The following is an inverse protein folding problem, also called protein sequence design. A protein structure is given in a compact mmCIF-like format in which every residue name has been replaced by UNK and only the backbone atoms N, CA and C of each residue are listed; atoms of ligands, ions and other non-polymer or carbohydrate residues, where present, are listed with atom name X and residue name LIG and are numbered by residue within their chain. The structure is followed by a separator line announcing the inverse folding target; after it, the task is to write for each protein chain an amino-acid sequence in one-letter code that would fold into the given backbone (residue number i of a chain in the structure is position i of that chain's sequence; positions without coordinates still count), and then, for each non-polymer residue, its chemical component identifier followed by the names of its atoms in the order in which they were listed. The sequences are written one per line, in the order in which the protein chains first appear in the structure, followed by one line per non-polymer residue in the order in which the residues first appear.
data_IF_507166453553
#
_entry.id   IF_507166453553
#
_cell.length_a   1.000
_cell.length_b   1.000
_cell.length_c   1.000
_cell.angle_alpha   90.00
_cell.angle_beta   90.00
_cell.angle_gamma   90.00
#
_symmetry.space_group_name_H-M   'P 1'
#
loop_
_entity.id
_entity.type
_entity.pdbx_description
1 polymer ?
#
# COMPACT_ATOMS: atom_id res chain seq x y z
N UNK A 1 13.03 -2.57 -8.67
CA UNK A 1 13.20 -1.58 -9.75
C UNK A 1 14.55 -0.48 -9.41
N UNK A 2 14.70 0.36 -8.22
CA UNK A 2 15.44 1.19 -8.43
C UNK A 2 16.80 0.55 -8.33
N UNK A 3 17.40 -0.19 -7.76
CA UNK A 3 18.70 -1.02 -7.66
C UNK A 3 19.12 -1.54 -9.19
N UNK A 4 18.40 -1.89 -10.04
CA UNK A 4 18.52 -1.79 -11.38
C UNK A 4 19.29 -0.50 -12.13
N UNK A 5 18.65 0.41 -11.39
CA UNK A 5 19.14 1.78 -12.45
C UNK A 5 19.97 2.21 -11.06
N UNK A 6 20.30 2.01 -10.29
CA UNK A 6 21.55 1.98 -9.25
C UNK A 6 22.40 1.27 -8.81
N UNK A 7 23.08 0.48 -9.70
CA UNK A 7 23.22 -0.72 -9.06
C UNK A 7 24.44 -0.55 -7.97
N UNK A 8 25.20 0.13 -7.69
CA UNK A 8 26.28 0.48 -6.89
C UNK A 8 26.01 1.02 -6.27
N UNK A 9 24.63 1.40 -5.45
CA UNK A 9 24.05 2.41 -4.61
C UNK A 9 23.63 1.31 -3.69
N UNK A 10 24.58 0.83 -2.57
CA UNK A 10 24.45 0.22 -1.31
C UNK A 10 23.21 0.18 -0.30
N UNK A 11 22.86 1.74 -0.55
CA UNK A 11 21.83 2.17 0.36
C UNK A 11 20.40 1.39 -0.01
N UNK A 12 20.17 0.63 -1.12
CA UNK A 12 18.89 0.60 -1.64
C UNK A 12 19.28 -1.57 -1.53
N UNK A 13 19.01 -1.65 -0.10
CA UNK A 13 18.76 -3.24 0.03
C UNK A 13 17.35 -3.83 -0.57
N UNK A 14 17.77 -4.74 -1.85
CA UNK A 14 16.83 -6.00 -2.25
C UNK A 14 16.02 -6.93 -0.91
N UNK A 15 15.05 -6.59 -0.74
CA UNK A 15 14.01 -7.40 -0.11
C UNK A 15 14.04 -8.64 -0.79
N UNK A 16 14.30 -10.04 -0.37
CA UNK A 16 14.01 -11.01 -0.75
C UNK A 16 13.42 -11.87 0.08
N UNK A 17 13.05 -11.13 1.27
CA UNK A 17 12.10 -11.79 2.59
C UNK A 17 10.50 -11.36 2.33
N UNK A 18 10.27 -12.46 3.19
CA UNK A 18 8.67 -11.64 3.13
C UNK A 18 8.53 -10.10 4.35
N UNK A 19 9.45 -9.76 4.52
CA UNK A 19 9.46 -8.57 5.61
C UNK A 19 10.13 -7.29 4.83
N UNK A 20 9.12 -5.75 4.78
CA UNK A 20 9.72 -5.04 4.30
C UNK A 20 11.17 -4.21 4.70
N UNK A 21 11.98 -3.97 4.04
CA UNK A 21 13.18 -3.56 4.39
C UNK A 21 13.23 -1.92 4.42
N UNK A 22 12.22 -1.07 3.50
CA UNK A 22 12.74 0.43 3.72
C UNK A 22 12.15 0.75 4.91
N UNK A 23 12.30 1.11 6.17
CA UNK A 23 12.30 1.84 7.03
C UNK A 23 11.61 3.03 6.92
N UNK A 24 12.46 3.99 6.41
CA UNK A 24 12.23 5.70 5.71
C UNK A 24 12.49 5.79 4.38
N UNK A 25 12.09 6.74 3.73
CA UNK A 25 12.16 7.18 2.76
C UNK A 25 13.63 7.50 2.20
N UNK A 26 13.84 6.51 1.11
CA UNK A 26 15.35 6.72 0.42
C UNK A 26 15.05 7.72 -0.75
N UNK A 27 16.39 7.92 -1.07
CA UNK A 27 16.80 9.04 -2.32
C UNK A 27 18.01 8.45 -3.16
N UNK A 28 17.70 8.00 -4.57
CA UNK A 28 18.34 7.70 -5.24
C UNK A 28 18.25 8.46 -6.25
N UNK A 29 19.49 9.06 -7.03
CA UNK A 29 20.33 9.66 -8.29
C UNK A 29 20.38 8.55 -9.21
N UNK A 30 19.65 8.59 -10.46
CA UNK A 30 20.07 7.49 -11.57
C UNK A 30 20.24 9.13 -12.84
N UNK A 31 21.63 9.11 -13.55
CA UNK A 31 21.71 9.96 -14.42
C UNK A 31 21.35 9.31 -15.83
N UNK A 32 20.52 9.77 -16.61
CA UNK A 32 20.35 9.27 -17.93
C UNK A 32 21.13 9.26 -18.51
N UNK A 33 21.77 8.38 -19.13
CA UNK A 33 22.98 8.38 -20.59
C UNK A 33 22.44 9.05 -21.29
N UNK A 34 21.07 9.00 -21.80
CA UNK A 34 20.86 9.56 -23.10
C UNK A 34 20.84 10.73 -23.30
N UNK A 35 20.61 11.79 -22.38
CA UNK A 35 20.24 13.29 -21.83
C UNK A 35 21.12 13.96 -20.88
N UNK A 36 21.89 13.57 -19.94
CA UNK A 36 22.82 13.37 -18.84
C UNK A 36 21.50 14.06 -17.89
N UNK A 37 20.57 13.64 -18.24
CA UNK A 37 19.47 14.36 -16.70
C UNK A 37 19.65 13.58 -15.39
N UNK A 38 19.67 14.49 -14.36
CA UNK A 38 19.77 13.93 -13.14
C UNK A 38 18.36 13.29 -12.61
N UNK A 39 17.84 11.94 -12.83
CA UNK A 39 16.68 11.65 -12.07
C UNK A 39 16.43 11.73 -11.00
N UNK A 40 16.01 12.02 -10.09
CA UNK A 40 15.76 11.45 -8.50
C UNK A 40 13.98 10.35 -8.44
N UNK A 41 14.97 9.31 -8.04
CA UNK A 41 14.03 8.20 -7.26
C UNK A 41 13.69 8.08 -6.10
N UNK A 42 12.50 8.01 -5.84
CA UNK A 42 12.22 7.99 -4.52
C UNK A 42 11.45 6.85 -3.89
N UNK A 43 12.15 6.05 -3.23
CA UNK A 43 11.46 4.76 -2.58
C UNK A 43 10.72 4.80 -1.47
N UNK A 44 9.98 4.48 -1.02
CA UNK A 44 8.50 4.55 -0.06
C UNK A 44 8.48 3.37 0.73
N UNK A 45 8.37 3.37 1.99
CA UNK A 45 8.05 2.26 2.73
C UNK A 45 6.44 1.71 2.23
N UNK A 46 6.47 0.60 1.77
CA UNK A 46 4.87 -0.17 1.51
C UNK A 46 3.82 -0.01 3.04
N UNK A 47 2.77 0.21 2.57
CA UNK A 47 1.08 0.67 3.20
C UNK A 47 1.11 -1.16 4.01
N UNK A 48 1.75 -2.25 3.75
CA UNK A 48 1.30 -3.58 4.15
C UNK A 48 2.65 -3.79 5.05
N UNK A 49 3.18 -3.29 6.13
CA UNK A 49 4.23 -2.89 6.54
C UNK A 49 3.99 -3.95 7.91
N UNK A 50 4.46 -5.36 8.34
CA UNK A 50 4.01 -6.34 8.88
C UNK A 50 5.57 -6.00 10.03
N UNK A 51 5.95 -4.67 10.64
CA UNK A 51 7.14 -4.62 11.19
C UNK A 51 6.30 -4.21 12.54
N UNK A 52 6.89 -4.78 13.24
CA UNK A 52 6.17 -4.41 15.27
C UNK A 52 6.39 -2.84 14.61
N UNK A 53 5.45 -1.79 15.50
CA UNK A 53 5.48 -0.65 15.52
C UNK A 53 5.32 0.52 14.89
N UNK A 54 5.13 -0.12 13.58
CA UNK A 54 4.64 0.67 12.32
C UNK A 54 3.64 0.53 12.02
N UNK A 55 2.69 1.68 11.84
CA UNK A 55 1.15 1.50 10.59
C UNK A 55 1.00 1.92 9.59
N UNK A 56 0.38 2.34 9.30
CA UNK A 56 -0.22 2.54 7.82
C UNK A 56 -0.27 4.21 7.84
N UNK A 57 -0.81 4.39 8.38
CA UNK A 57 -1.07 5.70 9.24
C UNK A 57 0.71 6.41 9.06
N UNK A 58 1.51 6.09 10.02
CA UNK A 58 2.87 6.53 10.17
C UNK A 58 3.12 6.43 8.42
N UNK A 59 3.21 5.25 7.81
CA UNK A 59 3.89 5.31 6.23
C UNK A 59 3.26 6.52 5.40
N UNK A 60 1.86 6.66 5.29
CA UNK A 60 0.81 7.74 5.06
C UNK A 60 1.57 9.58 5.71
N UNK A 61 1.95 9.39 6.85
CA UNK A 61 2.72 10.44 7.08
C UNK A 61 3.70 10.84 6.79
N UNK A 62 4.53 9.97 6.67
CA UNK A 62 5.71 9.80 5.89
C UNK A 62 5.82 10.47 4.92
N UNK A 63 5.25 9.86 4.07
CA UNK A 63 4.68 10.13 2.32
C UNK A 63 4.57 11.30 2.55
N UNK A 64 3.65 12.23 2.99
CA UNK A 64 2.87 13.37 3.13
C UNK A 64 4.42 14.27 3.75
N UNK A 65 4.83 14.03 4.51
CA UNK A 65 5.75 14.73 4.78
C UNK A 65 6.89 14.52 4.07
N UNK A 66 7.04 13.91 3.30
CA UNK A 66 8.29 14.20 1.98
C UNK A 66 7.78 14.80 0.90
N UNK A 67 6.20 14.91 1.15
CA UNK A 67 5.73 14.87 -0.26
C UNK A 67 5.61 16.96 -0.21
N UNK A 68 5.64 17.24 1.21
CA UNK A 68 5.18 18.27 1.63
C UNK A 68 6.52 19.04 1.80
N UNK A 69 7.61 18.92 2.02
CA UNK A 69 8.84 19.25 2.34
C UNK A 69 9.31 20.66 1.08
N UNK A 70 9.92 21.32 1.18
CA UNK A 70 10.20 22.56 0.52
C UNK A 70 9.30 23.03 -0.35
N UNK A 71 7.96 23.21 0.47
CA UNK A 71 6.91 23.95 -0.47
C UNK A 71 6.12 23.34 -0.44
N UNK A 72 6.24 21.68 -1.14
CA UNK A 72 5.77 21.04 -1.73
C UNK A 72 6.02 20.43 -3.21
N UNK A 73 7.01 19.58 -2.88
CA UNK A 73 7.57 18.12 -4.38
C UNK A 73 6.70 18.28 -5.47
N UNK A 74 6.62 18.96 -6.37
CA UNK A 74 6.45 18.19 -7.76
C UNK A 74 7.30 16.90 -8.40
N UNK A 75 6.00 16.42 -9.16
CA UNK A 75 6.68 14.62 -9.49
C UNK A 75 6.49 14.40 -11.16
N UNK A 76 7.40 14.28 -11.52
CA UNK A 76 7.08 13.98 -13.06
C UNK A 76 6.25 12.76 -12.85
N UNK A 77 6.25 11.92 -12.38
CA UNK A 77 5.56 10.68 -12.43
C UNK A 77 5.30 9.32 -11.36
N UNK A 78 4.74 8.77 -11.26
CA UNK A 78 4.48 7.59 -9.78
C UNK A 78 4.26 6.44 -10.38
N UNK A 79 5.11 5.62 -9.54
CA UNK A 79 4.92 3.93 -9.99
C UNK A 79 4.76 3.42 -9.07
N UNK A 80 3.81 2.22 -9.31
CA UNK A 80 3.08 1.72 -8.88
C UNK A 80 3.25 0.13 -9.07
N UNK A 81 4.49 -0.57 -8.05
CA UNK A 81 4.79 -1.80 -8.46
C UNK A 81 3.66 -2.95 -8.02
N UNK A 82 3.22 -3.72 -8.65
CA UNK A 82 2.33 -5.14 -8.69
C UNK A 82 2.85 -6.23 -9.23
N UNK A 83 2.92 -7.43 -8.34
CA UNK A 83 3.64 -8.20 -8.78
C UNK A 83 2.41 -9.33 -9.36
N UNK A 84 2.92 -9.72 -10.80
CA UNK A 84 1.84 -10.68 -11.56
C UNK A 84 2.19 -12.06 -11.42
N UNK A 85 3.18 -12.45 -10.52
CA UNK A 85 2.92 -13.69 -9.46
C UNK A 85 2.29 -14.28 -8.62
N UNK A 86 1.17 -13.29 -8.20
CA UNK A 86 0.93 -13.41 -7.05
C UNK A 86 -1.14 -13.46 -7.94
N UNK A 87 -1.63 -14.87 -7.34
CA UNK A 87 -2.83 -15.70 -8.51
C UNK A 87 -3.61 -14.00 -7.96
N UNK A 88 -4.30 -13.05 -6.76
CA UNK A 88 -5.13 -12.69 -7.05
C UNK A 88 -4.98 -11.39 -5.94
N UNK A 89 -4.98 -10.15 -5.89
CA UNK A 89 -5.16 -8.90 -5.54
C UNK A 89 -6.08 -9.35 -3.97
N UNK A 90 -5.28 -9.70 -3.39
CA UNK A 90 -6.09 -9.51 -1.72
C UNK A 90 -6.75 -8.05 -1.04
N UNK A 91 -7.13 -8.63 -0.12
CA UNK A 91 -7.87 -7.29 0.35
C UNK A 91 -7.11 -6.22 1.10
N UNK A 92 -6.08 -6.50 1.42
CA UNK A 92 -4.76 -5.55 1.51
C UNK A 92 -3.76 -4.96 0.49
N UNK A 93 -3.86 -5.92 -0.84
CA UNK A 93 -3.68 -4.98 -1.97
C UNK A 93 -4.76 -4.01 -2.19
N UNK A 94 -5.62 -4.53 -2.24
CA UNK A 94 -6.88 -3.46 -2.87
C UNK A 94 -6.70 -1.96 -2.14
N UNK A 95 -6.83 -2.44 -0.82
CA UNK A 95 -6.93 -1.27 0.02
C UNK A 95 -6.04 -0.16 -0.10
N UNK A 96 -4.65 -0.78 -0.23
CA UNK A 96 -3.45 -0.32 -0.60
C UNK A 96 -3.35 0.66 -2.36
N UNK A 97 -4.38 -0.15 -3.14
CA UNK A 97 -4.59 0.23 -4.35
C UNK A 97 -5.46 1.96 -4.14
N UNK A 98 -6.61 1.28 -3.24
CA UNK A 98 -7.06 3.07 -2.87
C UNK A 98 -6.90 3.72 -2.35
N UNK A 99 -5.87 3.35 -1.33
CA UNK A 99 -5.36 4.42 -0.79
C UNK A 99 -4.29 5.27 -1.38
N UNK A 100 -3.60 4.89 -2.34
CA UNK A 100 -2.30 5.18 -3.71
C UNK A 100 -3.56 5.91 -4.91
N UNK A 101 -5.10 5.57 -5.19
CA UNK A 101 -5.65 6.63 -5.73
C UNK A 101 -6.15 7.70 -5.49
N UNK A 102 -6.49 7.90 -3.75
CA UNK A 102 -6.70 9.17 -3.05
C UNK A 102 -5.35 9.96 -3.04
N UNK A 103 -4.26 9.41 -2.77
CA UNK A 103 -3.26 9.97 -2.51
C UNK A 103 -2.98 10.62 -3.37
N UNK A 104 -2.86 10.22 -4.88
CA UNK A 104 -2.68 11.02 -5.84
C UNK A 104 -3.88 11.67 -6.91
N UNK A 105 -5.08 10.98 -6.50
CA UNK A 105 -5.77 12.22 -6.91
C UNK A 105 -6.26 11.95 -8.55
N UNK A 106 -7.37 11.67 -8.87
CA UNK A 106 -7.48 11.09 -10.42
C UNK A 106 -7.37 12.17 -11.45
N UNK A 107 -7.10 13.39 -11.50
CA UNK A 107 -6.37 14.25 -12.13
C UNK A 107 -5.04 14.30 -12.56
N UNK A 108 -4.46 13.54 -11.63
CA UNK A 108 -2.91 13.40 -12.00
C UNK A 108 -2.75 11.93 -12.69
N UNK A 109 -3.29 10.97 -12.66
CA UNK A 109 -3.70 9.75 -12.87
C UNK A 109 -2.94 9.56 -14.32
N UNK A 110 -2.34 10.57 -15.08
CA UNK A 110 -2.04 10.71 -16.41
C UNK A 110 -0.10 10.33 -16.19
N UNK A 111 -0.04 10.64 -14.89
CA UNK A 111 1.68 10.67 -14.28
C UNK A 111 1.87 9.32 -13.74
N UNK A 112 1.11 8.39 -13.78
CA UNK A 112 1.06 7.10 -12.87
C UNK A 112 1.41 5.63 -14.29
N UNK A 113 2.33 5.42 -13.35
CA UNK A 113 2.87 4.32 -14.42
C UNK A 113 2.61 2.69 -13.28
N UNK A 114 1.63 1.93 -13.84
CA UNK A 114 1.30 0.51 -12.99
C UNK A 114 2.77 -0.55 -13.60
N UNK A 115 3.53 -1.26 -12.64
CA UNK A 115 4.65 -1.89 -13.42
C UNK A 115 3.91 -3.17 -12.66
N UNK A 116 3.90 -4.11 -13.43
CA UNK A 116 3.80 -5.65 -13.26
C UNK A 116 5.35 -6.02 -13.30
N UNK A 117 5.82 -6.64 -11.91
CA UNK A 117 7.22 -7.65 -11.55
C UNK A 117 6.73 -9.04 -10.99
N UNK A 118 8.00 -9.14 -11.14
CA UNK A 118 7.78 -11.40 -10.87
C UNK A 118 7.03 -12.20 -12.16
N UNK A 119 7.55 -11.09 -13.51
CA UNK A 119 7.30 -12.41 -14.83
C UNK A 119 8.16 -13.22 -14.69
N UNK A 120 8.93 -13.64 -14.04
CA UNK A 120 10.05 -15.06 -13.83
C UNK A 120 9.34 -16.07 -13.19
N UNK A 121 8.53 -15.61 -12.18
CA UNK A 121 7.89 -16.86 -11.43
C UNK A 121 6.25 -16.92 -11.82
N UNK A 122 5.87 -16.97 -12.96
CA UNK A 122 4.55 -17.50 -13.65
C UNK A 122 4.83 -17.49 -14.95
N UNK A 123 4.12 -19.14 -15.43
CA UNK A 123 3.82 -18.72 -17.08
C UNK A 123 3.62 -18.02 -17.77
N UNK A 124 4.04 -17.46 -19.01
CA UNK A 124 3.72 -16.27 -19.80
C UNK A 124 1.92 -16.54 -20.15
N UNK A 125 1.55 -17.76 -20.49
CA UNK A 125 -0.08 -17.64 -20.95
C UNK A 125 -0.92 -17.06 -19.65
N UNK A 126 -0.44 -17.78 -18.21
CA UNK A 126 -0.88 -17.22 -17.11
C UNK A 126 -0.57 -15.95 -16.73
N UNK A 127 0.62 -15.22 -16.96
CA UNK A 127 0.76 -13.68 -16.75
C UNK A 127 0.13 -13.16 -17.57
N UNK A 128 0.18 -13.34 -18.67
CA UNK A 128 -0.98 -12.58 -19.72
C UNK A 128 -1.99 -12.17 -19.11
N UNK A 129 -3.04 -13.77 -18.77
CA UNK A 129 -4.41 -13.56 -18.48
C UNK A 129 -4.32 -12.65 -17.49
N UNK A 130 -3.45 -12.67 -16.46
CA UNK A 130 -3.53 -12.06 -15.17
C UNK A 130 -3.73 -11.17 -15.21
N UNK A 131 -2.55 -10.26 -16.51
CA UNK A 131 -2.80 -8.75 -16.56
C UNK A 131 -3.57 -8.19 -17.52
N UNK A 132 -4.09 -8.94 -18.17
CA UNK A 132 -5.77 -8.43 -18.72
C UNK A 132 -6.76 -8.63 -17.94
N UNK A 133 -6.88 -9.35 -16.52
CA UNK A 133 -7.79 -9.41 -15.98
C UNK A 133 -7.39 -8.03 -14.91
N UNK A 134 -6.54 -7.60 -14.36
CA UNK A 134 -6.01 -6.86 -13.84
C UNK A 134 -6.04 -5.10 -14.74
N UNK A 135 -5.74 -5.26 -15.53
CA UNK A 135 -6.48 -3.97 -16.27
C UNK A 135 -8.01 -3.74 -16.32
N UNK A 136 -8.83 -4.94 -16.67
CA UNK A 136 -10.18 -4.77 -16.54
C UNK A 136 -10.66 -4.49 -15.18
N UNK A 137 -9.93 -4.91 -14.35
CA UNK A 137 -10.66 -4.92 -12.99
C UNK A 137 -9.88 -3.83 -11.87
N UNK A 138 -9.10 -4.13 -11.38
CA UNK A 138 -8.64 -3.27 -10.53
C UNK A 138 -7.87 -2.35 -10.62
N UNK A 139 -7.23 -2.14 -11.94
CA UNK A 139 -6.63 -0.74 -12.49
C UNK A 139 -7.49 -0.02 -13.44
N UNK A 140 -8.88 -0.91 -13.80
CA UNK A 140 -9.33 0.21 -14.48
C UNK A 140 -9.70 1.72 -14.12
N UNK A 141 -10.37 2.18 -13.28
CA UNK A 141 -9.94 3.36 -12.77
C UNK A 141 -9.15 4.34 -13.11
N UNK A 142 -7.91 3.47 -12.67
CA UNK A 142 -6.52 4.52 -12.95
C UNK A 142 -5.90 4.18 -14.64
N UNK A 143 -6.62 3.04 -15.53
CA UNK A 143 -6.20 3.43 -16.59
C UNK A 143 -7.18 4.20 -17.41
N UNK A 144 -8.65 3.94 -17.15
CA UNK A 144 -9.60 5.32 -17.94
C UNK A 144 -8.99 6.60 -17.50
N UNK A 145 -7.99 6.83 -16.16
CA UNK A 145 -8.11 8.45 -15.87
C UNK A 145 -6.18 8.80 -16.51
N UNK A 146 -6.43 7.71 -17.12
CA UNK A 146 -4.66 8.21 -18.24
C UNK A 146 -3.69 7.45 -17.72
N UNK A 147 -3.54 7.14 -16.71
CA UNK A 147 -2.52 5.69 -16.13
C UNK A 147 -2.42 4.72 -17.11
N UNK A 148 -1.40 4.55 -17.37
CA UNK A 148 -0.20 3.32 -18.56
C UNK A 148 0.00 2.16 -17.45
N UNK A 149 -0.18 0.57 -18.08
CA UNK A 149 0.47 0.05 -17.81
C UNK A 149 1.80 -0.66 -18.31
N UNK A 150 2.59 -0.76 -17.67
CA UNK A 150 3.89 -1.66 -18.20
C UNK A 150 4.63 -3.04 -17.25
N UNK A 151 5.60 -3.45 -18.28
CA UNK A 151 6.20 -4.69 -17.74
C UNK A 151 7.46 -4.51 -17.14
N UNK A 152 7.44 -4.61 -16.08
CA UNK A 152 9.23 -4.77 -15.51
C UNK A 152 10.14 -6.40 -15.66
N UNK A 153 10.01 -6.68 -16.97
CA UNK A 153 10.52 -8.38 -16.99
C UNK A 153 12.07 -8.15 -18.00
N UNK A 154 12.55 -7.09 -18.93
CA UNK A 154 13.92 -7.08 -18.87
C UNK A 154 14.73 -6.34 -18.21
N UNK A 155 14.95 -6.59 -16.74
CA UNK A 155 15.93 -5.84 -16.04
C UNK A 155 15.79 -4.38 -16.61
N UNK A 156 16.88 -3.94 -17.06
CA UNK A 156 17.40 -2.64 -16.74
C UNK A 156 16.59 -2.01 -17.86
N UNK A 157 16.24 -2.68 -18.97
CA UNK A 157 15.91 -2.24 -20.38
C UNK A 157 14.44 -1.70 -19.88
N UNK A 158 13.75 -2.18 -19.52
CA UNK A 158 12.35 -2.11 -19.23
C UNK A 158 12.34 -0.75 -18.10
N UNK A 159 12.98 -0.57 -16.79
CA UNK A 159 13.65 0.16 -15.95
C UNK A 159 13.35 1.56 -17.14
N UNK A 160 14.68 1.51 -17.70
CA UNK A 160 14.97 2.64 -18.31
C UNK A 160 13.92 3.15 -19.11
N UNK A 161 12.78 2.24 -19.95
CA UNK A 161 12.06 2.74 -21.10
C UNK A 161 11.13 3.82 -19.81
N UNK A 162 10.38 2.83 -18.87
CA UNK A 162 9.65 3.56 -18.00
C UNK A 162 9.87 5.21 -17.59
N UNK A 163 11.52 4.73 -16.92
CA UNK A 163 11.96 6.14 -17.14
C UNK A 163 11.96 7.24 -17.92
N UNK A 164 12.04 6.76 -19.04
CA UNK A 164 12.68 7.79 -20.06
C UNK A 164 11.04 8.40 -20.59
N UNK A 165 9.95 7.74 -20.33
CA UNK A 165 8.67 7.73 -20.60
C UNK A 165 7.78 8.81 -19.49
N UNK A 166 8.46 8.41 -18.24
CA UNK A 166 7.90 9.73 -16.96
C UNK A 166 9.42 10.84 -16.66
N UNK A 167 10.30 11.02 -17.30
CA UNK A 167 11.13 12.45 -17.56
C UNK A 167 10.37 13.03 -17.85
N UNK A 168 9.35 12.89 -19.28
CA UNK A 168 9.23 13.47 -20.40
C UNK A 168 7.94 14.32 -19.39
N UNK A 169 6.58 14.07 -18.67
CA UNK A 169 5.59 14.14 -18.14
C UNK A 169 5.56 15.71 -17.96
N UNK A 170 4.85 16.45 -17.04
CA UNK A 170 4.83 18.06 -16.62
C UNK A 170 4.85 17.39 -15.31
N UNK A 171 5.21 18.11 -14.42
CA UNK A 171 5.36 17.89 -13.04
C UNK A 171 4.11 18.28 -12.34
N UNK A 172 3.79 17.17 -11.52
CA UNK A 172 2.28 17.10 -10.60
C UNK A 172 2.50 17.96 -9.24
N UNK A 173 1.68 17.91 -8.57
CA UNK A 173 1.31 18.08 -6.96
C UNK A 173 0.12 17.15 -7.00
N UNK A 174 0.61 16.16 -5.96
CA UNK A 174 -0.41 15.11 -5.48
C UNK A 174 -1.41 15.26 -4.87
N UNK A 175 -2.78 15.11 -4.38
CA UNK A 175 -4.10 15.16 -3.77
C UNK A 175 -4.07 15.34 -2.32
N UNK A 176 -3.26 14.87 -1.86
CA UNK A 176 -2.57 14.44 -0.50
C UNK A 176 -1.90 15.80 -0.41
N UNK A 177 -1.19 16.89 -0.83
CA UNK A 177 -0.49 17.61 -0.03
C UNK A 177 -1.35 19.18 -0.71
N UNK A 178 -2.40 19.42 -1.78
CA UNK A 178 -3.21 19.79 -2.03
C UNK A 178 -4.06 20.06 -0.80
N UNK A 179 -4.77 19.00 -0.11
CA UNK A 179 -5.80 18.92 0.73
C UNK A 179 -5.06 19.31 2.38
N UNK A 180 -3.96 18.83 2.60
CA UNK A 180 -2.96 19.22 3.23
C UNK A 180 -2.30 20.95 3.83
N UNK A 181 -2.04 21.50 2.73
CA UNK A 181 -1.52 22.87 2.19
C UNK A 181 -2.92 23.74 2.11
N UNK A 182 -4.46 23.04 1.95
CA UNK A 182 -5.66 23.55 2.58
C UNK A 182 -6.05 23.88 3.75
N UNK A 183 -4.84 22.97 4.78
CA UNK A 183 -5.10 22.94 6.11
C UNK A 183 -6.23 21.60 6.69
N UNK A 184 -6.35 20.81 6.37
CA UNK A 184 -6.87 19.29 6.43
C UNK A 184 -5.82 18.79 7.47
N UNK A 185 -6.35 18.16 8.31
CA UNK A 185 -5.27 17.08 9.20
C UNK A 185 -4.75 15.74 8.19
N UNK A 186 -3.99 15.05 8.68
CA UNK A 186 -3.43 13.72 7.72
C UNK A 186 -4.68 12.96 7.55
N UNK A 187 -5.51 12.33 9.00
CA UNK A 187 -6.29 11.77 9.24
C UNK A 187 -8.20 12.44 8.46
N UNK A 188 -8.18 13.63 7.69
CA UNK A 188 -8.84 14.43 7.30
C UNK A 188 -8.63 14.37 5.88
N UNK A 189 -8.13 14.17 5.29
CA UNK A 189 -7.59 13.73 3.65
C UNK A 189 -7.98 12.99 2.99
N UNK A 190 -8.45 12.22 1.98
CA UNK A 190 -9.03 11.27 1.09
C UNK A 190 -8.08 10.09 1.43
N UNK A 191 -6.77 10.14 1.43
CA UNK A 191 -5.87 8.84 1.57
C UNK A 191 -6.24 8.57 3.14
N UNK A 192 -6.29 9.65 4.31
CA UNK A 192 -6.10 9.44 4.99
C UNK A 192 -7.52 8.40 5.70
N UNK A 193 -8.61 9.40 5.36
CA UNK A 193 -9.90 8.60 5.28
C UNK A 193 -10.14 7.20 5.33
N UNK A 194 -9.57 6.73 3.98
CA UNK A 194 -9.35 5.02 3.40
C UNK A 194 -8.56 4.23 4.60
N UNK A 195 -7.53 4.64 5.42
CA UNK A 195 -6.41 4.23 6.37
C UNK A 195 -6.98 3.62 7.80
N UNK A 196 -7.82 5.31 7.61
CA UNK A 196 -8.55 5.13 9.14
C UNK A 196 -10.17 4.53 9.23
N UNK A 197 -10.71 3.91 8.08
CA UNK A 197 -11.90 3.23 7.55
C UNK A 197 -11.68 2.12 8.49
N UNK A 198 -10.85 1.32 7.85
CA UNK A 198 -10.13 0.06 8.36
C UNK A 198 -10.44 0.03 10.21
N UNK A 199 -9.27 0.77 10.63
CA UNK A 199 -9.46 0.94 11.93
C UNK A 199 -10.58 0.94 13.17
N UNK A 200 -11.55 2.25 11.88
CA UNK A 200 -12.83 1.91 13.13
C UNK A 200 -13.71 0.58 12.47
N UNK A 201 -13.70 0.02 11.14
CA UNK A 201 -13.94 -1.51 10.83
C UNK A 201 -13.09 -2.26 12.05
N UNK A 202 -12.17 -2.37 12.25
CA UNK A 202 -11.13 -2.94 13.31
C UNK A 202 -11.91 -3.35 14.76
N UNK A 203 -11.75 -2.07 15.10
CA UNK A 203 -12.24 -1.49 16.35
C UNK A 203 -13.78 -2.19 16.34
N UNK A 204 -14.62 -1.86 15.62
CA UNK A 204 -16.14 -2.24 16.18
C UNK A 204 -15.99 -3.32 16.00
N UNK A 205 -15.39 -4.22 15.56
CA UNK A 205 -15.58 -5.99 14.96
C UNK A 205 -14.68 -6.20 16.40
N UNK A 206 -13.75 -5.83 17.14
CA UNK A 206 -13.17 -6.07 18.14
C UNK A 206 -14.41 -5.90 19.64
N UNK A 207 -14.65 -4.06 19.55
CA UNK A 207 -15.60 -4.17 20.58
C UNK A 207 -16.88 -5.36 20.21
N UNK A 208 -17.77 -5.45 19.59
CA UNK A 208 -18.59 -6.93 19.06
C UNK A 208 -17.86 -8.03 19.91
N UNK A 209 -17.07 -8.28 19.50
CA UNK A 209 -15.85 -9.56 20.43
C UNK A 209 -15.85 -9.54 21.71
N UNK A 210 -15.70 -8.71 22.02
CA UNK A 210 -15.40 -8.64 23.80
C UNK A 210 -16.76 -8.55 24.38
N UNK A 211 -17.68 -7.69 23.71
CA UNK A 211 -19.03 -8.20 24.17
C UNK A 211 -19.70 -9.27 23.75
N UNK A 212 -19.70 -9.96 23.11
CA UNK A 212 -20.08 -11.38 22.80
C UNK A 212 -19.36 -12.20 23.68
N UNK A 213 -17.80 -12.07 24.01
CA UNK A 213 -16.87 -12.92 25.37
C UNK A 213 -17.62 -12.73 26.33
N UNK A 214 -17.94 -11.72 26.77
CA UNK A 214 -18.45 -10.78 28.22
C UNK A 214 -19.69 -11.87 28.32
N UNK A 215 -20.71 -11.82 27.64
CA UNK A 215 -21.95 -12.72 27.55
C UNK A 215 -21.59 -14.42 28.09
N UNK A 216 -20.96 -14.66 26.91
CA UNK A 216 -20.25 -16.31 27.40
C UNK A 216 -19.83 -16.53 28.48
N UNK A 217 -19.20 -15.50 29.23
CA UNK A 217 -18.49 -15.50 30.44
C UNK A 217 -19.59 -15.55 31.40
N UNK A 218 -20.33 -14.67 31.70
CA UNK A 218 -21.62 -14.00 32.42
C UNK A 218 -22.52 -16.20 32.92
N UNK A 219 -22.76 -15.92 31.64
CA UNK A 219 -23.77 -17.23 30.88
C UNK A 219 -22.81 -19.07 32.05
N UNK A 220 -21.29 -18.95 31.64
CA UNK A 220 -20.51 -19.72 32.38
C UNK A 220 -20.76 -19.64 33.71
N UNK A 221 -20.40 -18.60 34.09
CA UNK A 221 -20.87 -18.33 35.88
C UNK A 221 -21.97 -18.73 36.14
N UNK A 222 -23.47 -18.29 35.32
CA UNK A 222 -24.01 -18.74 35.85
C UNK A 222 -24.52 -19.97 35.92
N UNK A 223 -24.50 -20.96 34.79
CA UNK A 223 -24.82 -22.02 34.37
C UNK A 223 -24.22 -23.11 36.28
N UNK A 224 -22.37 -22.39 36.21
CA UNK A 224 -21.88 -22.55 37.24
C UNK A 224 -22.18 -22.72 38.86
N UNK A 225 -22.72 -21.78 39.32
CA UNK A 225 -23.30 -21.61 40.25
C UNK A 225 -24.93 -22.35 40.31
N UNK A 226 -25.73 -22.14 39.56
CA UNK A 226 -26.82 -23.32 39.35
C UNK A 226 -26.84 -24.66 39.40
N UNK A 227 -25.44 -25.17 38.88
CA UNK A 227 -25.21 -26.58 39.21
C UNK A 227 -24.63 -26.71 40.31
N UNK A 228 -23.68 -25.68 41.10
CA UNK A 228 -23.41 -26.07 42.44
C UNK A 228 -24.65 -26.04 43.62
N UNK A 229 -25.68 -24.87 43.20
CA UNK A 229 -26.68 -25.02 44.21
C UNK A 229 -27.15 -26.63 44.24
N UNK A 230 -27.49 -27.02 42.58
CA UNK A 230 -28.13 -28.42 42.63
C UNK A 230 -27.84 -29.36 43.57
N UNK A 231 -26.62 -29.63 43.30
CA UNK A 231 -25.55 -30.46 44.26
C UNK A 231 -25.59 -30.34 45.76
N UNK A 232 -25.38 -28.88 46.01
CA UNK A 232 -25.94 -28.60 47.42
C UNK A 232 -26.90 -29.09 48.31
N UNK A 233 -28.20 -29.24 47.45
CA UNK A 233 -29.56 -29.01 47.43
C UNK A 233 -29.73 -30.62 47.92
N UNK A 234 -29.12 -31.63 47.11
CA UNK A 234 -29.62 -33.45 46.56
C UNK A 234 -28.52 -33.72 48.10
N UNK A 235 -27.74 -33.31 48.72
CA UNK A 235 -26.60 -33.63 49.56
C UNK A 235 -27.45 -33.39 50.58
N UNK A 236 -28.09 -32.18 50.76
CA UNK A 236 -28.63 -31.78 52.02
C UNK A 236 -30.50 -32.99 52.47
N UNK A 237 -30.63 -33.63 51.42
CA UNK A 237 -32.09 -34.66 51.12
C UNK A 237 -31.56 -35.95 51.67
N UNK A 238 -30.40 -36.13 51.40
CA UNK A 238 -29.37 -37.42 52.16
C UNK A 238 -29.42 -37.84 53.49
#
# INVERSE_FOLDING_TARGET
FIKLLNPENDTIHIGHDLESQTIDIDTSVYIDEEGGLAITLVDTPGFDDSREGVTDTDILGKIASFLQDDGGRKLNGIIYLHRISDPRMGATAKKNLRVFKELCGEKNFGNIRIVTTNWTYVDESEGNRREADLSKLAFKPLLDGGAEMRRQDKELESAKAIISELKRKTPVVLKIQEELSAGRSLGDTSAGAVVWEEMKEMQKKHEKQLEDLKNEMEEAKNMNDEELQAELTEERQK
#
